data_IF_861281546528
#
_entry.id   IF_861281546528
#
_cell.length_a   1.000
_cell.length_b   1.000
_cell.length_c   1.000
_cell.angle_alpha   90.00
_cell.angle_beta   90.00
_cell.angle_gamma   90.00
#
_symmetry.space_group_name_H-M   'P 1'
#
loop_
_entity.id
_entity.type
_entity.pdbx_description
1 polymer ?
#
# COMPACT_ATOMS: atom_id res chain seq x y z
N UNK A 1 -0.38 15.08 111.42
CA UNK A 1 -0.86 14.14 110.10
C UNK A 1 -1.55 14.22 109.31
N UNK A 2 -1.86 15.02 108.28
CA UNK A 2 -1.01 14.93 107.61
C UNK A 2 -1.75 14.71 106.00
N UNK A 3 -2.67 15.09 106.17
CA UNK A 3 -3.39 15.78 104.54
C UNK A 3 -2.84 16.13 103.15
N UNK A 4 -2.21 14.81 102.73
CA UNK A 4 -1.61 15.24 101.39
C UNK A 4 -1.61 14.29 100.33
N UNK A 5 -2.48 13.35 100.69
CA UNK A 5 -3.24 12.71 99.73
C UNK A 5 -4.13 12.61 98.74
N UNK A 6 -5.14 13.73 98.87
CA UNK A 6 -6.74 14.72 98.68
C UNK A 6 -6.12 15.41 97.17
N UNK A 7 -5.45 15.76 96.75
CA UNK A 7 -5.32 16.77 96.43
C UNK A 7 -4.63 16.24 94.77
N UNK A 8 -3.30 15.48 95.25
CA UNK A 8 -3.15 14.57 93.49
C UNK A 8 -4.25 14.07 93.14
N UNK A 9 -5.48 13.21 93.73
CA UNK A 9 -6.16 12.53 93.56
C UNK A 9 -7.29 13.42 92.89
N UNK A 10 -7.52 14.34 93.57
CA UNK A 10 -8.81 15.28 92.83
C UNK A 10 -8.56 15.66 91.37
N UNK A 11 -6.88 16.48 91.10
CA UNK A 11 -6.15 16.90 89.97
C UNK A 11 -6.46 15.67 88.65
N UNK A 12 -6.21 14.65 89.45
CA UNK A 12 -6.25 13.04 88.58
C UNK A 12 -7.88 13.29 88.15
N UNK A 13 -8.77 13.36 88.94
CA UNK A 13 -10.16 13.37 88.48
C UNK A 13 -10.32 14.14 87.69
N UNK A 14 -10.13 15.14 87.96
CA UNK A 14 -10.58 16.15 87.10
C UNK A 14 -9.79 16.88 85.81
N UNK A 15 -8.72 16.13 85.23
CA UNK A 15 -8.26 15.84 84.09
C UNK A 15 -8.77 14.62 83.72
N UNK A 16 -9.00 13.84 84.27
CA UNK A 16 -10.20 12.60 83.66
C UNK A 16 -11.62 13.25 82.70
N UNK A 17 -12.07 13.88 83.79
CA UNK A 17 -13.26 14.26 83.40
C UNK A 17 -13.03 15.47 82.11
N UNK A 18 -12.11 16.54 82.07
CA UNK A 18 -11.97 17.37 80.91
C UNK A 18 -11.35 16.06 79.89
N UNK A 19 -10.85 15.49 79.58
CA UNK A 19 -10.74 14.53 78.83
C UNK A 19 -12.47 13.77 77.82
N UNK A 20 -12.73 13.71 78.94
CA UNK A 20 -13.66 12.86 78.54
C UNK A 20 -15.61 13.85 78.17
N UNK A 21 -15.02 14.67 78.41
CA UNK A 21 -15.71 15.77 78.00
C UNK A 21 -15.26 16.52 76.53
N UNK A 22 -14.07 16.86 76.79
CA UNK A 22 -13.08 16.56 75.33
C UNK A 22 -13.88 15.66 74.34
N UNK A 23 -13.39 14.69 74.60
CA UNK A 23 -14.08 13.45 73.69
C UNK A 23 -15.32 13.47 73.76
N UNK A 24 -16.36 13.49 74.31
CA UNK A 24 -17.42 13.59 74.11
C UNK A 24 -17.90 14.62 72.90
N UNK A 25 -17.16 15.91 72.95
CA UNK A 25 -17.28 16.74 72.31
C UNK A 25 -16.67 16.66 70.70
N UNK A 26 -15.73 15.89 71.10
CA UNK A 26 -14.75 15.68 69.84
C UNK A 26 -15.70 14.55 68.60
N UNK A 27 -16.40 13.63 69.39
CA UNK A 27 -17.02 12.71 69.11
C UNK A 27 -18.80 13.25 68.20
N UNK A 28 -18.78 14.00 68.80
CA UNK A 28 -20.13 14.94 68.14
C UNK A 28 -19.71 15.83 67.19
N UNK A 29 -18.31 16.13 67.58
CA UNK A 29 -18.07 17.13 65.68
C UNK A 29 -18.17 16.21 64.91
N UNK A 30 -17.18 14.76 64.81
CA UNK A 30 -17.39 14.06 63.95
C UNK A 30 -18.53 13.15 63.12
N UNK A 31 -19.72 13.14 64.51
CA UNK A 31 -20.70 12.46 63.68
C UNK A 31 -21.71 14.37 63.01
N UNK A 32 -21.43 14.67 63.35
CA UNK A 32 -22.17 16.18 62.41
C UNK A 32 -21.30 16.26 61.34
N UNK A 33 -19.59 16.59 61.34
CA UNK A 33 -19.11 16.20 59.94
C UNK A 33 -19.27 15.07 58.86
N UNK A 34 -19.54 13.96 59.37
CA UNK A 34 -20.23 12.57 58.75
C UNK A 34 -21.81 13.04 58.14
N UNK A 35 -22.39 13.39 59.50
CA UNK A 35 -23.98 13.53 58.67
C UNK A 35 -24.01 14.69 57.31
N UNK A 36 -22.94 15.88 57.46
CA UNK A 36 -23.06 17.19 56.60
C UNK A 36 -22.34 16.38 55.18
N UNK A 37 -21.47 15.80 55.06
CA UNK A 37 -20.57 14.84 53.99
C UNK A 37 -21.67 14.02 53.36
N UNK A 38 -22.38 13.42 53.85
CA UNK A 38 -23.19 12.29 53.51
C UNK A 38 -24.36 12.83 53.04
N UNK A 39 -25.40 13.96 53.75
CA UNK A 39 -26.25 14.85 53.14
C UNK A 39 -25.30 15.85 51.63
N UNK A 40 -24.69 16.24 51.64
CA UNK A 40 -23.53 16.72 50.55
C UNK A 40 -23.78 15.87 49.22
N UNK A 41 -23.10 14.72 49.81
CA UNK A 41 -23.28 13.83 48.73
C UNK A 41 -24.36 12.55 47.70
N UNK A 42 -25.62 13.05 48.76
CA UNK A 42 -26.91 12.46 48.73
C UNK A 42 -27.39 14.02 47.42
N UNK A 43 -26.87 15.16 48.18
CA UNK A 43 -27.41 15.82 47.05
C UNK A 43 -26.82 16.48 45.82
N UNK A 44 -25.36 15.61 45.83
CA UNK A 44 -24.42 15.65 44.52
C UNK A 44 -25.15 15.07 43.37
N UNK A 45 -25.68 13.73 44.48
CA UNK A 45 -26.02 12.31 43.44
C UNK A 45 -27.16 12.60 42.73
N UNK A 46 -28.35 13.09 43.55
CA UNK A 46 -29.52 13.60 43.58
C UNK A 46 -29.14 14.90 41.86
N UNK A 47 -28.21 15.66 42.13
CA UNK A 47 -28.11 16.59 40.98
C UNK A 47 -27.59 15.83 39.78
N UNK A 48 -26.31 15.12 40.14
CA UNK A 48 -25.98 14.65 38.93
C UNK A 48 -27.24 13.74 38.33
N UNK A 49 -27.94 13.17 38.95
CA UNK A 49 -28.89 12.34 38.31
C UNK A 49 -30.67 12.65 37.50
N UNK A 50 -30.35 14.67 38.04
CA UNK A 50 -31.70 15.01 37.18
C UNK A 50 -30.52 15.72 36.02
N UNK A 51 -29.75 16.09 35.86
CA UNK A 51 -28.93 16.77 34.81
C UNK A 51 -28.74 15.42 33.86
N UNK A 52 -28.20 14.31 34.04
CA UNK A 52 -28.63 13.05 33.48
C UNK A 52 -29.75 12.97 32.73
N UNK A 53 -30.54 13.17 33.50
CA UNK A 53 -32.42 13.18 33.21
C UNK A 53 -32.86 14.37 32.56
N UNK A 54 -32.09 15.23 32.47
CA UNK A 54 -32.42 16.35 31.69
C UNK A 54 -31.53 16.57 30.40
N UNK A 55 -30.19 15.76 30.01
CA UNK A 55 -29.78 15.71 28.81
C UNK A 55 -30.35 14.11 28.06
N UNK A 56 -30.54 13.72 28.81
CA UNK A 56 -31.95 12.39 28.29
C UNK A 56 -32.61 12.68 27.48
N UNK A 57 -33.37 13.65 28.38
CA UNK A 57 -34.72 14.00 27.88
C UNK A 57 -34.22 15.10 26.94
N UNK A 58 -34.14 16.03 26.89
CA UNK A 58 -33.65 16.72 25.38
C UNK A 58 -33.21 16.00 24.42
N UNK A 59 -32.23 14.96 24.21
CA UNK A 59 -31.59 14.16 23.66
C UNK A 59 -33.49 13.57 22.85
N UNK A 60 -34.03 12.95 23.80
CA UNK A 60 -35.47 12.10 23.75
C UNK A 60 -36.28 13.20 22.76
N UNK A 61 -36.16 14.69 23.14
CA UNK A 61 -37.26 15.30 22.85
C UNK A 61 -36.97 15.97 21.27
N UNK A 62 -35.43 16.56 21.18
CA UNK A 62 -34.58 16.82 19.61
C UNK A 62 -34.41 15.70 18.64
N UNK A 63 -35.22 14.34 19.36
CA UNK A 63 -35.36 13.43 18.20
C UNK A 63 -36.37 13.02 18.32
N UNK A 64 -37.68 13.59 18.74
CA UNK A 64 -39.15 13.54 18.28
C UNK A 64 -39.47 14.62 18.06
N UNK A 65 -38.67 16.27 17.67
CA UNK A 65 -38.75 16.98 16.92
C UNK A 65 -38.44 16.88 15.19
N UNK A 66 -37.16 15.68 15.34
CA UNK A 66 -36.61 15.71 14.14
C UNK A 66 -36.67 13.76 14.19
N UNK A 67 -37.48 13.34 13.80
CA UNK A 67 -37.44 12.31 13.27
C UNK A 67 -36.35 11.35 12.53
N UNK A 68 -35.44 11.78 12.14
CA UNK A 68 -34.07 11.87 11.43
C UNK A 68 -32.79 12.75 11.30
N UNK A 69 -32.69 13.61 12.75
CA UNK A 69 -31.16 13.86 13.04
C UNK A 69 -30.76 13.10 14.22
N UNK A 70 -29.41 12.37 13.97
CA UNK A 70 -28.83 11.77 14.86
C UNK A 70 -28.30 12.80 15.56
N UNK A 71 -27.65 12.66 16.89
CA UNK A 71 -27.23 13.71 17.78
C UNK A 71 -25.30 13.83 16.79
N UNK A 72 -25.55 15.49 17.08
CA UNK A 72 -24.78 16.05 15.66
C UNK A 72 -23.16 15.99 16.06
N UNK A 73 -22.96 15.38 17.60
CA UNK A 73 -21.61 15.17 18.06
C UNK A 73 -21.36 13.87 18.54
N UNK A 74 -22.06 12.74 18.12
CA UNK A 74 -21.95 11.22 18.61
C UNK A 74 -22.67 10.26 17.64
N UNK A 75 -21.96 9.72 16.53
CA UNK A 75 -22.58 9.11 15.94
C UNK A 75 -22.97 7.77 16.95
N UNK A 76 -23.34 6.95 16.31
CA UNK A 76 -23.85 5.49 16.77
C UNK A 76 -22.26 4.04 16.84
N UNK A 77 -22.38 3.63 17.75
CA UNK A 77 -21.24 2.90 17.88
C UNK A 77 -21.28 1.93 17.10
N UNK A 78 -22.82 1.15 16.56
CA UNK A 78 -22.95 0.53 15.66
C UNK A 78 -22.45 1.26 14.29
N UNK A 79 -22.63 2.42 13.87
CA UNK A 79 -21.75 3.27 12.64
C UNK A 79 -20.61 3.54 12.62
N UNK A 80 -19.90 3.98 13.98
CA UNK A 80 -18.35 3.89 13.62
C UNK A 80 -17.75 2.22 13.87
N UNK A 81 -18.63 1.27 14.70
CA UNK A 81 -18.11 -0.01 14.29
C UNK A 81 -18.12 -0.65 12.88
N UNK A 82 -19.16 0.05 11.63
CA UNK A 82 -19.39 -0.58 10.78
C UNK A 82 -18.39 0.04 9.78
N UNK A 83 -18.09 1.40 9.93
CA UNK A 83 -16.85 2.44 9.12
C UNK A 83 -15.77 1.90 9.38
N UNK A 84 -15.29 1.26 10.39
CA UNK A 84 -13.83 0.56 10.81
C UNK A 84 -13.54 -0.59 10.06
N UNK A 85 -14.81 -1.22 10.52
CA UNK A 85 -14.88 -2.63 9.11
C UNK A 85 -14.95 -2.08 8.14
N UNK A 86 -15.42 -1.46 7.38
CA UNK A 86 -15.27 -1.28 6.35
C UNK A 86 -14.08 -0.41 5.75
N UNK A 87 -13.42 0.24 6.57
CA UNK A 87 -11.93 0.75 6.15
C UNK A 87 -10.79 -0.77 6.36
N UNK A 88 -11.13 -1.48 7.37
CA UNK A 88 -10.42 -2.28 7.62
C UNK A 88 -10.10 -3.26 6.26
N UNK A 89 -11.54 -3.60 6.05
CA UNK A 89 -11.97 -4.86 4.58
C UNK A 89 -11.32 -3.77 3.61
N UNK A 90 -11.11 -2.74 3.10
CA UNK A 90 -10.97 -1.89 1.88
C UNK A 90 -9.29 -2.16 2.23
N UNK A 91 -8.46 -1.88 3.15
CA UNK A 91 -7.20 -1.83 3.82
C UNK A 91 -6.63 -3.35 3.34
N UNK A 92 -7.12 -4.32 3.31
CA UNK A 92 -7.03 -6.00 3.26
C UNK A 92 -7.09 -6.22 2.10
N UNK A 93 -8.17 -5.59 0.62
CA UNK A 93 -7.75 -6.08 -0.33
C UNK A 93 -7.06 -4.91 -1.07
N UNK A 94 -6.94 -3.47 -0.93
CA UNK A 94 -5.64 -2.84 -1.27
C UNK A 94 -4.36 -3.64 -0.49
N UNK A 95 -4.35 -4.18 0.58
CA UNK A 95 -2.72 -4.79 0.74
C UNK A 95 -2.94 -6.13 0.14
N UNK A 96 -3.61 -6.73 -0.14
CA UNK A 96 -3.29 -8.05 -1.00
C UNK A 96 -3.46 -7.91 -2.71
N UNK A 97 -3.96 -6.61 -3.02
CA UNK A 97 -3.88 -6.16 -4.77
C UNK A 97 -2.18 -6.07 -4.45
N UNK A 98 -1.47 -4.69 -3.88
CA UNK A 98 -0.24 -4.52 -3.77
C UNK A 98 0.59 -5.98 -3.71
N UNK A 99 0.17 -7.01 -2.77
CA UNK A 99 0.98 -7.83 -2.73
C UNK A 99 1.45 -8.76 -4.28
N UNK A 100 -0.04 -8.36 -4.46
CA UNK A 100 -0.09 -9.42 -5.94
C UNK A 100 0.69 -8.51 -6.97
N UNK A 101 0.61 -7.08 -7.29
CA UNK A 101 1.55 -6.63 -8.05
C UNK A 101 3.22 -6.51 -7.94
N UNK A 102 3.69 -6.56 -6.21
CA UNK A 102 4.99 -6.65 -5.58
C UNK A 102 5.27 -7.67 -6.37
N UNK A 103 4.64 -8.87 -6.27
CA UNK A 103 5.01 -10.69 -6.89
C UNK A 103 5.31 -10.87 -8.34
N UNK A 104 4.29 -9.98 -8.88
CA UNK A 104 4.49 -9.72 -10.56
C UNK A 104 5.73 -8.81 -11.20
N UNK A 105 5.71 -7.80 -10.14
CA UNK A 105 7.26 -7.42 -10.48
C UNK A 105 8.31 -8.09 -10.62
N UNK A 106 8.03 -8.72 -9.56
CA UNK A 106 9.39 -9.90 -9.03
C UNK A 106 9.85 -10.47 -9.91
N UNK A 107 8.62 -11.45 -10.32
CA UNK A 107 8.68 -12.18 -11.55
C UNK A 107 9.59 -11.24 -13.12
N UNK A 108 8.58 -10.29 -13.14
CA UNK A 108 9.29 -9.33 -14.59
C UNK A 108 11.17 -9.32 -14.17
N UNK A 109 10.96 -8.63 -12.78
CA UNK A 109 12.30 -8.55 -12.67
C UNK A 109 13.72 -9.67 -12.54
N UNK A 110 13.39 -10.86 -12.60
CA UNK A 110 13.51 -12.01 -12.54
C UNK A 110 14.33 -12.41 -13.90
N UNK A 111 12.95 -12.26 -14.73
CA UNK A 111 12.66 -12.45 -16.26
C UNK A 111 13.64 -11.72 -16.98
N UNK A 112 13.88 -10.38 -16.85
CA UNK A 112 14.54 -9.53 -17.50
C UNK A 112 16.12 -9.88 -16.90
N UNK A 113 16.33 -9.91 -15.78
CA UNK A 113 17.92 -10.34 -15.16
C UNK A 113 18.48 -11.75 -16.42
N UNK A 114 17.44 -12.69 -16.46
CA UNK A 114 17.67 -13.74 -17.09
C UNK A 114 17.75 -13.80 -18.54
N UNK A 115 17.19 -12.47 -18.80
CA UNK A 115 17.16 -12.04 -20.70
C UNK A 115 18.13 -11.51 -20.80
N UNK A 116 18.44 -10.56 -19.86
CA UNK A 116 19.60 -9.64 -20.41
C UNK A 116 21.12 -10.45 -19.78
N UNK A 117 21.31 -11.36 -19.28
CA UNK A 117 22.31 -12.09 -18.88
C UNK A 117 22.22 -13.54 -20.53
N UNK A 118 21.33 -14.01 -20.82
CA UNK A 118 20.99 -14.62 -22.35
C UNK A 118 21.66 -14.36 -23.79
N UNK A 119 20.95 -12.42 -23.67
CA UNK A 119 21.52 -12.30 -24.83
C UNK A 119 22.55 -10.73 -24.81
N UNK A 120 23.73 -10.97 -23.67
CA UNK A 120 24.80 -10.71 -23.20
C UNK A 120 25.89 -11.03 -24.27
N UNK A 121 25.64 -11.74 -24.62
CA UNK A 121 26.35 -11.62 -26.45
C UNK A 121 25.81 -12.17 -27.34
N UNK A 122 24.88 -11.55 -27.37
CA UNK A 122 23.97 -11.30 -28.44
C UNK A 122 24.54 -10.13 -29.51
N UNK A 123 25.13 -10.31 -30.60
CA UNK A 123 25.87 -8.66 -31.43
C UNK A 123 24.68 -8.12 -32.05
N UNK A 124 23.28 -8.47 -32.58
CA UNK A 124 22.49 -8.41 -33.25
C UNK A 124 20.77 -7.83 -32.57
N UNK A 125 19.83 -7.14 -32.40
CA UNK A 125 18.78 -7.29 -31.88
C UNK A 125 18.07 -8.56 -33.07
N UNK A 126 18.47 -8.83 -34.00
CA UNK A 126 17.74 -10.45 -34.59
C UNK A 126 17.61 -11.56 -33.75
N UNK A 127 19.03 -12.02 -33.09
CA UNK A 127 19.18 -13.08 -32.97
C UNK A 127 18.90 -12.97 -31.26
N UNK A 128 17.71 -12.39 -30.74
CA UNK A 128 17.40 -12.65 -29.54
C UNK A 128 16.22 -13.00 -29.18
N UNK A 129 16.13 -13.87 -28.36
CA UNK A 129 14.71 -14.70 -27.40
C UNK A 129 13.82 -13.75 -27.29
N UNK A 130 12.37 -14.01 -27.43
CA UNK A 130 11.23 -13.47 -26.57
C UNK A 130 11.05 -14.14 -25.49
N UNK A 131 10.84 -13.74 -24.15
CA UNK A 131 10.26 -15.02 -22.93
C UNK A 131 8.83 -15.09 -22.99
N UNK A 132 8.11 -16.28 -22.46
CA UNK A 132 7.05 -16.74 -22.74
C UNK A 132 6.50 -15.63 -21.80
N UNK A 133 6.53 -15.34 -20.59
CA UNK A 133 5.91 -14.10 -19.93
C UNK A 133 5.36 -12.89 -20.51
N UNK A 134 4.11 -12.90 -20.47
CA UNK A 134 3.70 -11.62 -21.54
C UNK A 134 4.26 -10.72 -21.13
N UNK A 135 4.44 -9.90 -19.83
CA UNK A 135 4.78 -8.79 -19.36
C UNK A 135 5.88 -9.07 -19.60
N UNK A 136 7.28 -9.65 -19.46
CA UNK A 136 8.39 -9.37 -19.88
C UNK A 136 8.60 -9.27 -21.11
N UNK A 137 7.85 -10.16 -21.81
CA UNK A 137 7.79 -10.38 -24.07
C UNK A 137 7.46 -8.83 -24.20
N UNK A 138 6.79 -8.35 -23.65
CA UNK A 138 6.11 -7.03 -24.11
C UNK A 138 7.27 -5.97 -23.89
N UNK A 139 8.39 -6.02 -22.70
CA UNK A 139 9.61 -5.36 -22.46
C UNK A 139 10.42 -5.55 -23.78
N UNK A 140 10.79 -6.98 -23.93
CA UNK A 140 11.86 -7.71 -24.70
C UNK A 140 11.41 -6.69 -26.48
N UNK A 141 10.02 -7.15 -26.52
CA UNK A 141 9.61 -6.24 -27.69
C UNK A 141 9.94 -4.98 -27.77
N UNK A 142 9.38 -3.98 -26.37
CA UNK A 142 9.92 -2.54 -26.95
C UNK A 142 11.48 -2.04 -26.87
N UNK A 143 12.20 -3.07 -25.97
CA UNK A 143 13.39 -2.96 -26.63
C UNK A 143 14.22 -3.36 -27.80
N UNK A 144 13.50 -4.64 -28.44
CA UNK A 144 14.25 -4.36 -29.82
C UNK A 144 13.46 -3.33 -30.61
N UNK A 145 11.93 -2.69 -30.71
CA UNK A 145 11.54 -1.73 -31.19
C UNK A 145 12.34 -0.92 -30.80
N UNK A 146 12.89 -0.43 -29.98
CA UNK A 146 14.16 0.78 -29.80
C UNK A 146 15.16 0.97 -30.29
N UNK A 147 15.87 -0.58 -30.28
CA UNK A 147 17.12 -0.73 -31.16
C UNK A 147 17.11 -0.16 -32.64
N UNK A 148 16.01 -1.43 -33.34
CA UNK A 148 15.66 -0.84 -34.68
C UNK A 148 15.47 0.60 -35.01
N UNK A 149 14.86 1.29 -33.88
CA UNK A 149 14.36 2.71 -34.43
C UNK A 149 16.06 3.54 -34.33
N UNK A 150 16.84 3.00 -32.91
CA UNK A 150 18.21 3.76 -32.55
C UNK A 150 19.10 3.60 -33.77
N UNK A 151 18.98 2.22 -34.49
CA UNK A 151 19.77 1.71 -35.60
C UNK A 151 19.95 1.97 -36.96
N UNK A 152 18.18 2.98 -37.21
CA UNK A 152 17.84 3.53 -38.47
C UNK A 152 18.64 4.05 -39.58
N UNK A 153 19.24 4.82 -38.88
CA UNK A 153 20.50 5.69 -39.50
C UNK A 153 21.51 4.52 -40.33
N UNK A 154 22.09 3.60 -39.46
CA UNK A 154 23.18 2.91 -39.99
C UNK A 154 22.14 2.13 -41.04
N UNK A 155 21.45 0.96 -41.04
CA UNK A 155 20.50 0.74 -41.55
C UNK A 155 20.39 1.44 -42.90
N UNK A 156 20.32 2.48 -42.74
CA UNK A 156 19.66 3.48 -44.06
C UNK A 156 20.74 3.75 -45.03
N UNK A 157 22.08 3.62 -44.60
CA UNK A 157 23.19 3.68 -45.36
C UNK A 157 23.68 2.61 -45.69
N UNK A 158 23.28 1.76 -45.15
CA UNK A 158 23.59 -0.18 -45.01
C UNK A 158 23.48 -0.50 -46.10
N UNK A 159 21.92 -0.58 -46.56
CA UNK A 159 21.20 -0.59 -47.26
C UNK A 159 21.27 0.77 -48.58
N UNK A 160 21.14 1.06 -48.38
CA UNK A 160 21.33 2.81 -49.80
C UNK A 160 20.21 2.97 -49.46
N UNK A 161 19.48 3.14 -48.85
CA UNK A 161 18.03 4.46 -49.08
C UNK A 161 18.35 5.28 -49.15
N UNK A 162 17.46 5.82 -49.96
CA UNK A 162 17.23 7.23 -51.00
C UNK A 162 17.24 8.81 -50.08
N UNK A 163 17.70 9.42 -50.40
CA UNK A 163 17.57 10.68 -49.96
C UNK A 163 15.82 11.27 -49.18
N UNK A 164 15.68 11.37 -48.56
CA UNK A 164 13.60 11.49 -48.29
C UNK A 164 13.35 12.75 -49.08
N UNK A 165 14.44 14.09 -49.72
CA UNK A 165 14.16 14.57 -50.11
C UNK A 165 13.99 14.19 -52.01
N UNK A 166 14.26 12.60 -51.96
CA UNK A 166 14.34 12.06 -53.31
C UNK A 166 12.57 11.69 -54.09
N UNK A 167 12.37 12.06 -55.18
CA UNK A 167 11.33 12.14 -55.29
C UNK A 167 10.49 9.97 -55.77
N UNK A 168 11.41 9.59 -55.43
CA UNK A 168 11.51 8.17 -55.44
C UNK A 168 11.30 7.49 -54.49
N UNK A 169 9.79 6.77 -54.68
CA UNK A 169 9.16 5.87 -53.40
C UNK A 169 10.19 4.81 -53.69
N UNK A 170 11.00 4.05 -52.58
CA UNK A 170 11.96 2.70 -52.58
C UNK A 170 11.04 1.65 -52.30
N UNK A 171 10.68 0.81 -53.17
CA UNK A 171 10.02 -0.30 -53.16
C UNK A 171 10.60 -1.67 -53.71
N UNK A 172 11.53 -2.01 -53.26
CA UNK A 172 12.16 -3.58 -53.40
C UNK A 172 12.21 -4.82 -52.70
N UNK A 173 12.33 -5.89 -53.31
CA UNK A 173 12.85 -7.07 -52.83
C UNK A 173 14.08 -7.99 -53.24
N UNK A 174 15.09 -8.18 -52.64
CA UNK A 174 15.97 -8.73 -53.07
C UNK A 174 16.04 -10.06 -52.33
N UNK A 175 16.45 -10.99 -52.77
CA UNK A 175 16.47 -12.56 -52.65
C UNK A 175 17.42 -13.09 -52.90
N UNK A 176 18.78 -13.16 -52.00
CA UNK A 176 20.03 -13.97 -52.20
C UNK A 176 20.11 -15.50 -51.60
N UNK A 177 20.69 -16.22 -52.27
CA UNK A 177 20.91 -17.94 -51.22
C UNK A 177 22.14 -17.96 -50.45
N UNK A 178 21.90 -17.92 -49.66
CA UNK A 178 23.29 -18.22 -49.15
C UNK A 178 24.10 -19.36 -49.64
N UNK A 179 25.47 -19.20 -49.88
CA UNK A 179 26.23 -20.28 -50.84
C UNK A 179 26.23 -21.62 -49.67
N UNK A 180 26.58 -21.49 -48.50
CA UNK A 180 26.85 -22.31 -47.61
C UNK A 180 25.91 -22.79 -47.11
N UNK A 181 24.64 -22.15 -47.19
CA UNK A 181 23.93 -23.07 -46.51
C UNK A 181 22.38 -23.50 -47.05
N UNK A 182 22.37 -22.95 -48.17
CA UNK A 182 21.45 -23.24 -49.69
C UNK A 182 20.41 -22.27 -48.99
N UNK A 183 20.14 -21.75 -47.80
CA UNK A 183 19.05 -20.85 -47.17
C UNK A 183 18.83 -19.27 -47.97
N UNK A 184 17.53 -19.44 -47.89
CA UNK A 184 17.52 -17.89 -48.88
C UNK A 184 17.21 -16.79 -47.73
N UNK A 185 18.11 -15.83 -47.89
CA UNK A 185 17.83 -14.28 -47.55
C UNK A 185 17.10 -13.38 -47.92
N UNK A 186 16.30 -12.99 -47.45
CA UNK A 186 15.21 -11.94 -47.87
C UNK A 186 15.30 -10.65 -47.51
N UNK A 187 16.00 -9.67 -48.36
CA UNK A 187 15.89 -8.25 -48.05
C UNK A 187 14.81 -7.26 -48.58
N UNK A 188 14.13 -7.02 -47.95
CA UNK A 188 12.97 -6.24 -48.59
C UNK A 188 12.93 -4.99 -47.69
N UNK A 189 13.03 -3.58 -48.76
CA UNK A 189 13.49 -2.52 -48.40
C UNK A 189 11.72 -1.29 -48.60
N UNK A 190 11.50 -0.93 -48.04
CA UNK A 190 10.46 0.18 -48.33
C UNK A 190 10.36 1.28 -47.61
N UNK A 191 10.48 2.14 -48.30
CA UNK A 191 10.55 3.96 -47.75
C UNK A 191 9.17 4.75 -48.14
N UNK A 192 8.71 5.37 -47.42
CA UNK A 192 7.61 6.20 -47.39
C UNK A 192 7.62 7.35 -46.75
N UNK A 193 6.34 7.92 -46.75
CA UNK A 193 7.03 9.46 -45.97
C UNK A 193 5.29 8.98 -45.07
N UNK A 194 5.51 9.28 -43.62
CA UNK A 194 4.22 9.11 -42.69
C UNK A 194 4.30 10.82 -42.06
N UNK A 195 3.09 11.36 -41.73
CA UNK A 195 3.13 12.32 -40.95
C UNK A 195 2.63 11.91 -39.11
N UNK A 196 3.52 10.78 -39.09
CA UNK A 196 3.40 10.08 -37.40
C UNK A 196 4.27 10.46 -36.82
N UNK A 197 3.99 11.08 -35.56
CA UNK A 197 5.28 11.01 -34.42
C UNK A 197 5.98 9.65 -34.19
N UNK A 198 7.10 9.41 -34.18
CA UNK A 198 8.21 8.09 -33.90
C UNK A 198 7.51 7.58 -32.89
N UNK A 199 6.89 8.01 -31.95
CA UNK A 199 6.95 7.37 -30.55
C UNK A 199 5.36 6.46 -31.03
N UNK A 200 4.89 6.82 -32.09
CA UNK A 200 3.43 5.38 -32.39
C UNK A 200 3.79 5.06 -33.31
N UNK A 201 4.78 4.80 -34.15
CA UNK A 201 5.64 3.99 -34.56
C UNK A 201 6.06 2.90 -33.53
N UNK A 202 7.15 4.01 -33.03
CA UNK A 202 7.64 2.42 -32.19
C UNK A 202 6.66 1.70 -31.43
N UNK A 203 5.64 2.26 -31.20
CA UNK A 203 4.32 1.47 -30.11
C UNK A 203 3.58 0.23 -31.01
N UNK A 204 3.50 0.53 -32.25
CA UNK A 204 2.68 0.06 -33.41
C UNK A 204 3.73 -1.38 -33.70
N UNK A 205 5.03 -0.67 -33.98
CA UNK A 205 6.17 -2.09 -33.93
C UNK A 205 6.13 -3.39 -33.26
N UNK A 206 6.08 -2.58 -31.77
CA UNK A 206 6.38 -3.32 -30.53
C UNK A 206 5.20 -4.06 -30.50
N UNK A 207 3.78 -3.99 -31.24
CA UNK A 207 2.93 -5.04 -31.03
C UNK A 207 2.16 -5.96 -31.80
N UNK A 208 3.01 -4.79 -33.12
CA UNK A 208 3.06 -6.37 -34.24
C UNK A 208 3.88 -7.16 -34.82
N UNK A 209 5.63 -6.35 -33.70
CA UNK A 209 6.87 -7.55 -34.42
C UNK A 209 7.17 -9.04 -34.46
N UNK A 210 6.05 -9.35 -33.37
CA UNK A 210 5.65 -11.00 -33.50
C UNK A 210 5.36 -11.27 -35.00
N UNK A 211 4.38 -10.98 -35.37
CA UNK A 211 3.07 -11.25 -36.48
C UNK A 211 4.19 -10.89 -37.94
N UNK A 212 5.03 -9.46 -37.93
CA UNK A 212 6.19 -9.44 -38.82
C UNK A 212 7.03 -9.73 -39.23
N UNK A 213 7.57 -10.55 -38.16
CA UNK A 213 8.57 -11.47 -38.46
C UNK A 213 8.43 -13.01 -38.27
N UNK A 214 7.46 -13.48 -38.70
CA UNK A 214 6.93 -15.11 -39.01
C UNK A 214 7.48 -15.25 -37.81
N UNK A 215 6.87 -15.57 -36.59
CA UNK A 215 7.57 -15.97 -35.21
C UNK A 215 6.44 -16.97 -34.87
N UNK A 216 5.01 -16.68 -35.42
CA UNK A 216 3.91 -17.18 -34.15
C UNK A 216 3.69 -18.61 -34.58
N UNK A 217 4.38 -19.39 -34.98
CA UNK A 217 4.71 -20.82 -34.49
C UNK A 217 6.16 -21.44 -33.79
N UNK A 218 5.49 -20.91 -32.19
CA UNK A 218 6.53 -21.16 -31.09
C UNK A 218 7.03 -22.60 -30.42
N UNK A 219 7.82 -23.36 -30.36
CA UNK A 219 7.86 -23.85 -28.92
C UNK A 219 8.49 -22.96 -27.24
N UNK A 220 7.49 -23.15 -26.78
CA UNK A 220 7.92 -22.35 -25.50
C UNK A 220 9.09 -22.33 -25.13
N UNK A 221 9.86 -21.11 -24.66
CA UNK A 221 11.65 -21.39 -24.05
C UNK A 221 11.46 -21.52 -22.59
N UNK A 222 11.55 -21.89 -22.16
CA UNK A 222 11.51 -22.24 -20.39
C UNK A 222 12.87 -21.46 -19.69
N UNK A 223 13.01 -20.43 -19.69
CA UNK A 223 14.08 -20.24 -18.82
C UNK A 223 14.18 -21.01 -17.46
N UNK A 224 14.75 -21.72 -17.07
CA UNK A 224 15.31 -22.64 -15.89
C UNK A 224 16.38 -21.56 -15.53
N UNK A 225 16.20 -21.08 -14.57
CA UNK A 225 17.07 -20.02 -13.98
C UNK A 225 17.85 -21.31 -13.31
N UNK A 226 18.98 -21.28 -13.16
CA UNK A 226 20.19 -22.26 -12.49
C UNK A 226 19.95 -21.91 -11.04
N UNK A 227 18.87 -22.37 -10.42
CA UNK A 227 19.32 -22.65 -8.90
C UNK A 227 21.24 -22.59 -8.84
N UNK A 228 21.95 -21.41 -8.54
CA UNK A 228 22.69 -21.27 -7.85
C UNK A 228 22.76 -21.85 -6.08
N UNK A 229 23.16 -23.06 -6.30
CA UNK A 229 22.83 -24.48 -4.46
C UNK A 229 23.85 -23.67 -4.38
N UNK A 230 23.83 -22.34 -3.37
CA UNK A 230 25.23 -21.97 -2.04
C UNK A 230 25.29 -23.18 -1.66
N UNK A 231 26.23 -23.88 -1.79
CA UNK A 231 26.55 -24.48 -0.32
C UNK A 231 26.99 -23.95 0.67
N UNK A 232 26.72 -23.35 1.35
CA UNK A 232 27.01 -22.98 2.46
C UNK A 232 27.85 -24.61 3.36
N UNK A 233 29.52 -24.50 2.81
CA UNK A 233 30.04 -24.83 3.86
C UNK A 233 30.57 -24.63 5.20
N UNK A 234 29.81 -24.67 6.58
CA UNK A 234 30.87 -24.15 7.74
C UNK A 234 31.36 -25.83 8.12
N UNK A 235 32.84 -25.12 8.17
CA UNK A 235 33.51 -25.95 9.14
C UNK A 235 34.71 -25.23 8.74
#
# INVERSE_FOLDING_TARGET
>A
MGDDGGRSHSGQVDSKLRRRAYMRNMMKIYRDEFKLEMAYLCEREKQLEENLRGILHERRQASMGSVTAPSVWSLPWKDIAAALKDGRDASIVERDTLKQKTTEYHRILRDMEAWTSLNACVSTWRDMTLLEHPPSRDLGKAWITRQMYHNSNRMFHQYQFPSTTSSHDLYDVEVVTCPDTGALEYVHRRQFDIALPASFLLQMYRDIIGHLLVQENYTPVRCRSPMVKSHLNWR
#
